data_IF_509837727003
#
_entry.id   IF_509837727003
#
_cell.length_a   1.000
_cell.length_b   1.000
_cell.length_c   1.000
_cell.angle_alpha   90.00
_cell.angle_beta   90.00
_cell.angle_gamma   90.00
#
_symmetry.space_group_name_H-M   'P 1'
#
loop_
_entity.id
_entity.type
_entity.pdbx_description
1 polymer ?
#
# COMPACT_ATOMS: atom_id res chain seq x y z
N UNK A 1 12.27 8.22 6.85
CA UNK A 1 11.15 9.47 7.82
C UNK A 1 9.99 8.43 8.24
N UNK A 2 9.74 9.15 9.64
CA UNK A 2 7.95 9.13 10.54
C UNK A 2 7.31 9.65 10.27
N UNK A 3 7.53 10.32 9.30
CA UNK A 3 6.31 10.94 8.26
C UNK A 3 5.84 12.40 8.92
N UNK A 4 5.32 13.50 8.15
CA UNK A 4 4.84 14.72 8.52
C UNK A 4 3.22 14.36 8.03
N UNK A 5 2.20 15.66 8.49
CA UNK A 5 1.36 16.21 8.17
C UNK A 5 1.53 17.54 7.18
N UNK A 6 0.28 17.76 6.55
CA UNK A 6 0.06 18.77 5.75
C UNK A 6 -1.10 18.85 5.36
N UNK A 7 -2.11 20.08 5.85
CA UNK A 7 -3.88 19.60 5.92
C UNK A 7 -4.62 18.17 6.63
N UNK A 8 -4.64 17.64 6.16
CA UNK A 8 -5.57 16.70 6.31
C UNK A 8 -4.83 15.16 5.38
N UNK A 9 -3.48 15.24 4.88
CA UNK A 9 -2.79 14.71 4.05
C UNK A 9 -1.64 14.10 4.92
N UNK A 10 -1.34 13.06 5.72
CA UNK A 10 0.00 12.21 5.93
C UNK A 10 1.01 11.95 4.39
N UNK A 11 2.21 12.42 4.97
CA UNK A 11 3.02 12.52 4.01
C UNK A 11 3.96 11.28 4.88
N UNK A 12 4.23 9.84 4.62
CA UNK A 12 5.34 8.92 4.94
C UNK A 12 6.00 8.44 3.74
N UNK A 13 7.17 8.38 3.87
CA UNK A 13 8.16 7.47 3.24
C UNK A 13 7.86 5.99 3.45
N UNK A 14 7.64 5.74 4.49
CA UNK A 14 7.46 4.26 4.78
C UNK A 14 8.03 3.10 5.21
N UNK A 15 9.61 3.28 5.30
CA UNK A 15 10.57 2.07 6.01
C UNK A 15 10.55 2.43 7.84
N UNK A 16 9.88 3.36 8.51
CA UNK A 16 9.59 3.50 10.06
C UNK A 16 8.32 3.87 10.70
N UNK A 17 7.90 3.32 11.70
CA UNK A 17 6.69 3.82 12.28
C UNK A 17 5.96 5.21 12.50
N UNK A 18 4.74 5.41 11.65
CA UNK A 18 4.71 6.77 11.83
C UNK A 18 4.21 7.51 12.73
N UNK A 19 4.31 8.69 12.55
CA UNK A 19 3.68 9.52 13.89
C UNK A 19 2.72 8.98 14.07
N UNK A 20 1.86 9.67 15.55
CA UNK A 20 0.54 9.79 15.99
C UNK A 20 -0.44 10.44 15.05
N UNK A 21 -0.05 11.63 14.71
CA UNK A 21 -0.18 12.92 13.95
C UNK A 21 -0.71 12.14 12.50
N UNK A 22 0.17 11.88 11.97
CA UNK A 22 0.56 11.09 10.67
C UNK A 22 -0.76 10.13 10.36
N UNK A 23 -1.07 9.33 11.26
CA UNK A 23 -2.49 8.62 11.41
C UNK A 23 -3.75 9.06 11.43
N UNK A 24 -3.86 10.20 12.64
CA UNK A 24 -4.95 11.32 12.51
C UNK A 24 -5.46 11.68 11.42
N UNK A 25 -4.50 11.60 10.11
CA UNK A 25 -4.97 12.76 8.60
C UNK A 25 -6.48 11.44 8.01
N UNK A 26 -6.87 12.20 7.07
CA UNK A 26 -7.85 11.89 6.27
C UNK A 26 -7.65 10.98 4.79
N UNK A 27 -5.94 11.50 4.66
CA UNK A 27 -5.49 10.66 3.41
C UNK A 27 -3.47 10.47 4.34
N UNK A 28 -3.39 9.52 4.05
CA UNK A 28 -2.03 9.00 3.57
C UNK A 28 -1.60 8.53 2.63
N UNK A 29 -0.21 9.35 2.00
CA UNK A 29 0.37 9.30 1.12
C UNK A 29 1.76 8.31 1.38
N UNK A 30 1.87 7.70 0.96
CA UNK A 30 3.40 6.42 1.25
C UNK A 30 4.01 5.98 -0.35
N UNK A 31 5.43 6.23 0.27
CA UNK A 31 6.57 5.49 -0.99
C UNK A 31 7.11 4.12 -0.24
N UNK A 32 8.39 3.89 -0.74
CA UNK A 32 9.15 3.29 -0.14
C UNK A 32 8.96 1.64 -0.59
N UNK A 33 8.01 1.12 -0.87
CA UNK A 33 7.56 -0.29 -1.44
C UNK A 33 7.86 -0.09 -2.64
N UNK A 34 7.58 1.02 -3.56
CA UNK A 34 7.72 0.91 -5.37
C UNK A 34 6.58 -0.22 -5.49
N UNK A 35 5.04 -0.15 -5.08
CA UNK A 35 4.08 -0.98 -5.66
C UNK A 35 4.16 -1.65 -7.52
N UNK A 36 4.46 -2.96 -7.05
CA UNK A 36 4.30 -3.63 -8.62
C UNK A 36 3.04 -4.54 -7.82
N UNK A 37 2.35 -4.76 -9.04
CA UNK A 37 1.61 -6.44 -9.15
C UNK A 37 2.21 -7.21 -9.70
N UNK A 38 1.94 -8.33 -9.27
CA UNK A 38 2.20 -9.45 -10.48
C UNK A 38 0.94 -10.01 -10.97
N UNK A 39 1.07 -10.12 -12.15
CA UNK A 39 -0.23 -10.82 -13.08
C UNK A 39 0.18 -12.29 -14.07
N UNK A 40 -0.62 -13.12 -13.24
CA UNK A 40 -0.30 -14.37 -14.45
C UNK A 40 -1.40 -14.71 -15.35
N UNK A 41 -1.03 -15.16 -16.38
CA UNK A 41 -1.49 -15.42 -17.40
C UNK A 41 -2.25 -17.15 -17.32
N UNK A 42 -3.10 -17.58 -18.27
CA UNK A 42 -3.41 -18.42 -18.40
C UNK A 42 -2.36 -20.03 -18.37
N UNK A 43 -0.71 -19.64 -18.99
CA UNK A 43 0.21 -20.22 -18.88
C UNK A 43 1.04 -20.20 -18.01
N UNK A 44 0.25 -19.54 -16.93
CA UNK A 44 1.46 -19.31 -15.89
C UNK A 44 2.54 -18.47 -15.81
N UNK A 45 2.41 -17.50 -16.78
CA UNK A 45 3.30 -16.83 -17.18
C UNK A 45 3.56 -15.51 -16.08
N UNK A 46 4.06 -15.52 -15.29
CA UNK A 46 4.37 -13.64 -14.66
C UNK A 46 4.77 -12.59 -15.21
N UNK A 47 4.08 -11.87 -15.05
CA UNK A 47 4.23 -10.27 -15.50
C UNK A 47 4.28 -9.64 -14.41
N UNK A 48 4.61 -8.38 -14.57
CA UNK A 48 4.80 -7.49 -12.96
C UNK A 48 5.18 -5.86 -13.80
N UNK A 49 3.87 -5.29 -13.33
CA UNK A 49 3.23 -4.09 -13.46
C UNK A 49 3.45 -3.37 -12.36
N UNK A 50 3.75 -1.70 -12.70
CA UNK A 50 3.67 -0.60 -11.95
C UNK A 50 2.27 -0.46 -11.40
N UNK A 51 2.15 -0.19 -10.49
CA UNK A 51 0.69 -0.12 -9.66
C UNK A 51 0.26 1.03 -8.84
N UNK A 52 -0.62 1.52 -8.45
CA UNK A 52 -1.09 2.40 -6.88
C UNK A 52 -1.46 1.29 -6.26
N UNK A 53 -1.73 1.72 -5.09
CA UNK A 53 -2.45 0.76 -4.16
C UNK A 53 -2.99 1.17 -3.21
N UNK A 54 -4.48 1.64 -3.12
CA UNK A 54 -5.45 1.83 -2.11
C UNK A 54 -5.51 0.71 -1.14
N UNK A 55 -5.68 1.56 0.52
CA UNK A 55 -5.66 0.41 0.81
C UNK A 55 -6.29 1.19 2.47
N UNK A 56 -6.35 0.90 3.19
CA UNK A 56 -6.79 0.90 5.33
C UNK A 56 -6.00 0.35 5.83
N UNK A 57 -6.03 0.91 7.43
CA UNK A 57 -5.65 0.09 8.29
C UNK A 57 -6.17 -1.42 8.82
N UNK A 58 -5.57 -2.33 9.41
CA UNK A 58 -6.43 -3.18 10.20
C UNK A 58 -6.45 -2.30 11.75
N UNK A 59 -7.64 -2.31 11.87
CA UNK A 59 -7.90 -1.76 12.98
C UNK A 59 -7.25 -2.50 14.80
N UNK A 60 -7.63 -3.63 14.40
CA UNK A 60 -6.97 -4.94 15.84
C UNK A 60 -5.43 -4.18 15.92
N UNK A 61 -4.60 -4.89 14.80
CA UNK A 61 -3.61 -4.78 14.45
C UNK A 61 -2.32 -3.23 14.91
N UNK A 62 -3.21 -2.44 14.66
CA UNK A 62 -3.09 -0.73 14.76
C UNK A 62 -3.44 -0.49 16.16
N UNK A 63 -3.85 -1.02 17.02
CA UNK A 63 -4.06 -0.79 18.23
C UNK A 63 -3.24 -1.30 19.05
N UNK A 64 -2.64 -2.12 19.04
CA UNK A 64 -1.83 -3.49 19.46
C UNK A 64 -0.75 -1.95 20.00
N UNK A 65 -0.17 -1.11 18.61
CA UNK A 65 0.70 -0.08 18.85
C UNK A 65 0.45 1.50 19.44
N UNK A 66 -0.56 1.85 18.54
CA UNK A 66 -1.30 2.85 18.44
C UNK A 66 -2.81 3.11 19.46
N UNK A 67 -2.36 4.07 20.68
CA UNK A 67 -3.50 4.06 21.65
C UNK A 67 -4.72 5.25 20.53
N UNK A 68 -4.30 5.84 19.89
CA UNK A 68 -5.46 6.85 18.70
C UNK A 68 -4.88 6.85 17.27
N UNK A 69 -5.82 6.72 16.43
CA UNK A 69 -5.59 7.01 15.50
C UNK A 69 -7.21 7.33 14.55
N UNK A 70 -6.66 7.87 13.04
CA UNK A 70 -8.34 7.75 12.62
C UNK A 70 -8.62 6.20 11.85
N UNK A 71 -9.77 5.95 12.44
CA UNK A 71 -10.45 4.53 11.67
C UNK A 71 -10.45 4.67 10.41
N UNK A 72 -10.82 5.47 9.94
CA UNK A 72 -11.48 5.70 8.56
C UNK A 72 -10.14 6.29 7.39
N UNK A 73 -9.09 6.08 7.39
CA UNK A 73 -8.00 6.88 7.47
C UNK A 73 -7.48 6.05 5.83
N UNK A 74 -8.07 6.83 4.69
CA UNK A 74 -7.61 5.91 2.91
C UNK A 74 -5.71 6.37 3.08
N UNK A 75 -5.46 5.05 2.60
CA UNK A 75 -3.85 5.38 2.44
C UNK A 75 -3.71 4.58 1.04
N UNK A 76 -2.80 5.51 0.78
CA UNK A 76 -2.69 5.85 -0.71
C UNK A 76 -0.75 5.03 -1.22
N UNK A 77 -0.63 4.19 -1.68
CA UNK A 77 1.02 3.92 -2.11
C UNK A 77 1.59 4.10 -3.32
N UNK A 78 2.25 5.43 -3.31
CA UNK A 78 2.73 5.92 -4.42
C UNK A 78 3.88 4.32 -5.27
N UNK A 79 3.56 4.28 -6.46
CA UNK A 79 4.35 3.87 -7.63
C UNK A 79 6.08 4.55 -7.74
N UNK A 80 7.10 4.13 -7.88
CA UNK A 80 8.12 4.64 -8.52
C UNK A 80 7.92 5.04 -9.61
N UNK A 81 8.43 6.84 -9.41
CA UNK A 81 8.29 7.77 -10.46
C UNK A 81 9.45 7.28 -11.55
N UNK A 82 10.45 6.64 -11.30
CA UNK A 82 11.23 6.47 -12.05
C UNK A 82 11.07 5.01 -12.77
N UNK A 83 10.75 4.93 -13.98
CA UNK A 83 10.75 3.34 -14.63
C UNK A 83 11.49 2.31 -14.51
N UNK A 84 12.88 2.99 -14.12
CA UNK A 84 14.30 1.81 -13.88
C UNK A 84 13.97 1.51 -12.63
N UNK A 85 13.19 1.80 -11.65
CA UNK A 85 12.79 0.95 -10.23
C UNK A 85 12.34 -0.22 -10.13
N UNK A 86 12.89 -1.18 -9.73
CA UNK A 86 12.32 -2.03 -9.30
C UNK A 86 11.35 -1.99 -8.27
N UNK A 87 10.39 -2.87 -7.98
CA UNK A 87 9.62 -2.74 -6.87
C UNK A 87 8.96 -4.24 -6.39
N UNK A 88 7.98 -4.09 -5.31
CA UNK A 88 7.34 -5.52 -4.65
C UNK A 88 6.43 -5.68 -5.23
N UNK A 89 6.08 -6.85 -5.19
CA UNK A 89 4.80 -7.27 -5.72
C UNK A 89 3.90 -7.23 -4.79
N UNK A 90 2.79 -6.65 -4.85
CA UNK A 90 2.03 -6.26 -3.36
C UNK A 90 1.31 -7.79 -3.08
N UNK A 91 0.78 -8.04 -3.99
CA UNK A 91 0.16 -9.19 -4.12
C UNK A 91 0.30 -10.51 -3.88
N UNK A 92 2.05 -10.58 -3.98
CA UNK A 92 2.50 -11.85 -3.63
C UNK A 92 3.38 -11.67 -2.46
N UNK A 93 4.44 -10.68 -2.50
CA UNK A 93 5.33 -10.44 -1.24
C UNK A 93 4.80 -9.09 -0.27
N UNK A 94 3.53 -8.77 -0.60
CA UNK A 94 3.09 -7.63 0.68
C UNK A 94 4.15 -6.42 0.97
N UNK A 95 4.12 -5.64 1.52
CA UNK A 95 4.45 -4.46 1.68
C UNK A 95 5.48 -4.17 2.50
N UNK A 96 6.93 -3.32 2.09
CA UNK A 96 7.91 -3.34 2.83
C UNK A 96 7.89 -2.33 4.05
N UNK A 97 8.65 -2.90 5.37
CA UNK A 97 8.72 -2.38 6.37
C UNK A 97 7.29 -2.02 7.27
N UNK A 98 7.64 -1.52 8.71
CA UNK A 98 6.67 -1.83 9.59
C UNK A 98 5.03 -1.91 9.03
N UNK A 99 4.99 -0.62 8.12
CA UNK A 99 3.28 -0.56 7.44
C UNK A 99 3.22 -1.74 7.13
N UNK A 100 3.59 -2.76 7.08
CA UNK A 100 3.17 -4.66 6.37
C UNK A 100 2.46 -4.75 7.65
N UNK A 101 2.51 -4.40 9.02
CA UNK A 101 1.72 -5.07 10.31
C UNK A 101 0.94 -4.50 10.33
N UNK A 102 0.21 -2.94 10.00
CA UNK A 102 -0.97 -2.90 10.23
C UNK A 102 -1.82 -2.46 8.93
N UNK A 103 -1.33 -2.74 7.78
CA UNK A 103 -2.50 -2.28 6.65
C UNK A 103 -3.20 -3.49 6.57
N UNK A 104 -3.77 -3.09 5.85
CA UNK A 104 -5.17 -4.40 5.69
C UNK A 104 -4.67 -4.78 4.15
N UNK A 105 -3.95 -5.65 3.98
CA UNK A 105 -3.43 -6.20 2.61
C UNK A 105 -4.84 -7.17 2.07
N UNK A 106 -5.74 -7.71 2.45
CA UNK A 106 -7.01 -8.30 2.05
C UNK A 106 -8.27 -7.50 0.96
N UNK A 107 -8.20 -5.95 1.56
CA UNK A 107 -8.85 -5.00 1.21
C UNK A 107 -8.13 -4.30 0.36
N UNK A 108 -6.83 -4.21 -0.23
CA UNK A 108 -5.86 -3.15 -1.09
C UNK A 108 -6.57 -3.51 -2.51
N UNK A 109 -6.80 -2.64 -3.02
CA UNK A 109 -7.03 -2.43 -4.11
C UNK A 109 -5.88 -1.91 -5.31
N UNK A 110 -5.75 -2.32 -6.25
CA UNK A 110 -4.91 -2.00 -6.97
C UNK A 110 -5.52 -1.22 -8.97
N UNK A 111 -4.47 -0.65 -9.01
CA UNK A 111 -4.74 0.22 -10.37
C UNK A 111 -3.60 0.07 -11.12
N UNK A 112 -3.43 0.20 -12.27
CA UNK A 112 -2.61 0.51 -13.41
C UNK A 112 -1.88 1.84 -13.43
N UNK A 113 -0.74 2.01 -13.89
CA UNK A 113 -0.55 3.74 -14.21
C UNK A 113 -1.37 4.20 -15.11
N UNK A 114 -1.82 3.62 -16.38
CA UNK A 114 -3.03 4.22 -16.81
C UNK A 114 -4.67 4.22 -16.26
N UNK A 115 -4.52 4.33 -15.57
CA UNK A 115 -5.42 4.01 -14.48
C UNK A 115 -6.90 2.82 -14.76
N UNK A 116 -6.63 1.75 -15.20
CA UNK A 116 -7.27 0.82 -15.11
C UNK A 116 -7.03 -0.21 -13.83
N UNK A 117 -8.33 -0.26 -13.13
CA UNK A 117 -8.87 -0.92 -12.00
C UNK A 117 -8.60 -2.43 -11.90
N UNK A 118 -7.90 -3.41 -11.33
CA UNK A 118 -8.04 -4.39 -11.38
C UNK A 118 -8.50 -5.11 -10.42
N UNK A 119 -9.27 -4.68 -9.51
CA UNK A 119 -9.96 -4.97 -8.40
C UNK A 119 -8.72 -5.68 -6.41
N UNK A 120 -9.43 -5.97 -5.92
CA UNK A 120 -8.41 -6.57 -4.78
C UNK A 120 -8.18 -7.90 -5.01
N UNK A 121 -6.83 -8.05 -3.97
CA UNK A 121 -5.89 -9.09 -3.58
C UNK A 121 -7.02 -10.49 -3.80
N UNK A 122 -8.35 -10.46 -3.89
CA UNK A 122 -8.91 -11.73 -4.16
C UNK A 122 -8.81 -11.82 -5.49
N UNK A 123 -9.07 -10.92 -6.78
CA UNK A 123 -9.54 -10.53 -8.25
C UNK A 123 -8.22 -10.87 -8.98
N UNK A 124 -6.86 -11.10 -7.85
CA UNK A 124 -5.61 -11.14 -8.89
C UNK A 124 -5.00 -11.83 -8.48
N UNK A 125 -5.50 -12.71 -7.58
CA UNK A 125 -4.63 -13.78 -7.24
C UNK A 125 -4.76 -14.77 -7.97
N UNK A 126 -3.20 -15.53 -8.21
CA UNK A 126 -2.91 -16.95 -8.76
C UNK A 126 -4.16 -17.59 -8.45
N UNK A 127 -4.95 -18.62 -9.01
CA UNK A 127 -5.63 -19.68 -9.09
C UNK A 127 -4.21 -20.62 -8.24
N UNK A 128 -4.09 -21.26 -7.27
CA UNK A 128 -3.33 -22.59 -6.99
C UNK A 128 -3.54 -23.84 -7.60
#
# INVERSE_FOLDING_TARGET
SDGTVLDSIGLLHGHRWPKKSVLQASYLLMGHTHPTVMLQDRLKYETYESCWVKTRLNLEKTKERYSSFNPTLEIIILPAFNPLCGGLAVNKDGIMGPMNNIINQDKSEFFLLDGSYLGTIQNIQPEE
#
